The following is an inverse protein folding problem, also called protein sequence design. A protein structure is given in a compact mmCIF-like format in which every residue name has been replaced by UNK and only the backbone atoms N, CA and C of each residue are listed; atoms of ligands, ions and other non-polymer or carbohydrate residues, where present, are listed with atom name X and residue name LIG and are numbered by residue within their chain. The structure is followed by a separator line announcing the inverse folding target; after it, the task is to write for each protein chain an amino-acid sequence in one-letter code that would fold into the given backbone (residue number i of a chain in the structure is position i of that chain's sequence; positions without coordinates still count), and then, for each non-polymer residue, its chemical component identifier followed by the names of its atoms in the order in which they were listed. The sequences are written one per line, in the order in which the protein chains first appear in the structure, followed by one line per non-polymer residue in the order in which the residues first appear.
data_IF_195452486012
#
_entry.id   IF_195452486012
#
_cell.length_a   1.000
_cell.length_b   1.000
_cell.length_c   1.000
_cell.angle_alpha   90.00
_cell.angle_beta   90.00
_cell.angle_gamma   90.00
#
_symmetry.space_group_name_H-M   'P 1'
#
loop_
_entity.id
_entity.type
_entity.pdbx_description
1 polymer ?
#
# COMPACT_ATOMS: atom_id res chain seq x y z
N UNK A 1 16.47 -6.41 6.79
CA UNK A 1 16.95 -5.52 6.14
C UNK A 1 16.39 -4.06 6.95
N UNK A 2 17.30 -3.21 6.63
CA UNK A 2 17.32 -2.23 7.40
C UNK A 2 16.33 -0.96 6.91
N UNK A 3 14.95 -0.20 6.82
CA UNK A 3 14.32 0.86 6.79
C UNK A 3 15.16 1.86 5.59
N UNK A 4 16.23 2.26 6.57
CA UNK A 4 16.74 3.30 6.12
C UNK A 4 17.19 3.32 4.43
N UNK A 5 16.83 2.38 3.57
CA UNK A 5 16.74 2.50 2.47
C UNK A 5 15.76 2.58 1.07
N UNK A 6 14.73 3.11 2.51
CA UNK A 6 13.50 3.26 1.74
C UNK A 6 13.60 4.75 1.06
N UNK A 7 13.53 4.73 -0.63
CA UNK A 7 13.14 5.69 -0.99
C UNK A 7 12.13 6.51 -1.75
N UNK A 8 11.18 5.90 -1.83
CA UNK A 8 9.79 5.84 -1.72
C UNK A 8 8.97 5.22 -1.14
N UNK A 9 7.58 5.82 -0.48
CA UNK A 9 6.49 5.61 0.30
C UNK A 9 5.28 5.55 -0.66
N UNK A 10 4.21 4.29 -0.43
CA UNK A 10 2.96 4.61 -1.26
C UNK A 10 2.10 3.77 0.38
N UNK A 11 0.63 3.86 -0.27
CA UNK A 11 -0.20 3.33 0.48
C UNK A 11 -1.41 3.18 -0.24
N UNK A 12 -2.07 1.94 -0.20
CA UNK A 12 -3.34 1.81 -0.75
C UNK A 12 -4.53 1.09 0.69
N UNK A 13 -5.68 1.20 0.04
CA UNK A 13 -7.00 0.56 1.07
C UNK A 13 -7.43 -0.92 0.16
N UNK A 14 -6.79 -1.01 -1.05
CA UNK A 14 -7.55 -2.21 -1.90
C UNK A 14 -6.57 -3.41 -1.75
N UNK A 15 -6.59 -4.42 -1.71
CA UNK A 15 -6.15 -5.53 -1.62
C UNK A 15 -5.69 -5.85 -2.84
N UNK A 16 -6.19 -5.93 -4.00
CA UNK A 16 -5.59 -6.36 -5.59
C UNK A 16 -4.35 -5.14 -5.88
N UNK A 17 -4.46 -4.28 -5.39
CA UNK A 17 -3.22 -2.73 -5.63
C UNK A 17 -2.45 -3.26 -4.81
N UNK A 18 -2.57 -3.71 -3.42
CA UNK A 18 -1.26 -4.09 -2.30
C UNK A 18 -0.93 -5.43 -3.11
N UNK A 19 -1.84 -6.46 -3.36
CA UNK A 19 -0.63 -7.34 -4.36
C UNK A 19 -0.02 -7.04 -5.47
N UNK A 20 -0.42 -6.32 -6.46
CA UNK A 20 0.46 -5.75 -7.25
C UNK A 20 1.57 -4.94 -6.92
N UNK A 21 1.45 -4.16 -5.90
CA UNK A 21 2.93 -3.51 -5.22
C UNK A 21 4.05 -5.05 -5.12
N UNK A 22 3.30 -5.38 -4.36
CA UNK A 22 4.47 -6.75 -4.01
C UNK A 22 4.54 -7.52 -5.34
N UNK A 23 3.47 -7.72 -6.18
CA UNK A 23 4.71 -8.15 -7.68
C UNK A 23 5.86 -7.62 -8.19
N UNK A 24 5.45 -6.33 -8.26
CA UNK A 24 6.69 -5.47 -8.63
C UNK A 24 7.26 -5.26 -8.03
N UNK A 25 7.76 -5.14 -7.26
CA UNK A 25 8.59 -5.56 -5.79
C UNK A 25 8.71 -4.75 -5.15
N UNK A 26 7.68 -3.80 -4.62
CA UNK A 26 7.54 -2.82 -3.36
C UNK A 26 7.52 -3.64 -1.54
N UNK A 27 7.83 -3.55 -1.00
CA UNK A 27 8.02 -3.77 0.20
C UNK A 27 6.94 -3.56 1.59
N UNK A 28 5.81 -4.33 1.71
CA UNK A 28 5.16 -4.19 2.41
C UNK A 28 5.82 -3.64 3.71
N UNK A 29 5.44 -2.48 4.50
CA UNK A 29 6.15 -1.83 6.02
C UNK A 29 5.24 -2.29 6.90
N UNK A 30 3.93 -2.19 6.57
CA UNK A 30 3.09 -2.14 7.54
C UNK A 30 1.51 -2.46 6.84
N UNK A 31 0.49 -3.23 8.26
CA UNK A 31 -0.49 -3.32 7.57
C UNK A 31 -1.58 -2.78 9.32
N UNK A 32 -2.14 -1.65 8.55
CA UNK A 32 -2.98 -1.14 10.02
C UNK A 32 -4.71 -1.32 9.56
N UNK A 33 -4.98 -1.47 10.53
CA UNK A 33 -6.73 -1.45 10.92
C UNK A 33 -7.15 -0.61 11.08
N UNK A 34 -7.90 0.76 10.65
CA UNK A 34 -7.98 2.12 10.82
C UNK A 34 -9.91 2.11 10.81
N UNK A 35 -10.10 2.39 11.83
CA UNK A 35 -10.90 2.99 12.33
C UNK A 35 -11.63 4.59 12.55
N UNK A 36 -13.01 4.82 11.94
CA UNK A 36 -13.15 6.44 11.64
C UNK A 36 -15.11 6.63 11.63
N UNK A 37 -15.00 6.88 13.04
CA UNK A 37 -16.56 6.12 13.32
C UNK A 37 -17.13 5.11 13.03
N UNK A 38 -18.21 5.02 12.20
CA UNK A 38 -18.68 3.66 11.77
C UNK A 38 -17.85 3.27 10.35
N UNK A 39 -16.61 3.52 10.28
CA UNK A 39 -15.97 2.92 8.78
C UNK A 39 -15.13 2.85 9.80
N UNK A 40 -14.46 1.12 8.87
CA UNK A 40 -13.83 0.37 9.01
C UNK A 40 -12.55 -0.11 7.80
N UNK A 41 -11.03 0.01 8.06
CA UNK A 41 -10.69 -0.09 6.54
C UNK A 41 -9.10 -1.15 6.87
N UNK A 42 -8.52 -2.14 6.33
CA UNK A 42 -7.48 -2.03 5.94
C UNK A 42 -6.54 -1.20 4.95
N UNK A 43 -5.09 -0.74 5.72
CA UNK A 43 -4.24 0.00 5.14
C UNK A 43 -3.18 -0.41 4.82
N UNK A 44 -3.11 -0.42 3.92
CA UNK A 44 -1.37 -1.30 3.54
C UNK A 44 -0.25 0.01 3.34
N UNK A 45 0.53 0.03 3.93
CA UNK A 45 1.89 0.94 3.58
C UNK A 45 3.37 0.34 2.64
N UNK A 46 3.40 0.69 2.16
CA UNK A 46 4.68 -0.19 1.13
C UNK A 46 5.67 1.03 1.10
N UNK A 47 7.07 0.60 1.11
CA UNK A 47 8.32 0.71 0.78
C UNK A 47 9.48 0.49 -0.77
N UNK A 48 9.52 1.61 -1.38
CA UNK A 48 10.70 1.35 -2.50
C UNK A 48 12.24 0.91 -1.63
N UNK A 49 12.63 -0.17 -1.37
CA UNK A 49 14.00 -0.55 -0.96
C UNK A 49 15.08 -0.50 -1.81
N UNK A 50 14.38 -1.20 -3.59
CA UNK A 50 15.59 -1.41 -4.16
C UNK A 50 16.43 -0.06 -4.91
N UNK A 51 17.54 -0.43 -5.57
CA UNK A 51 18.02 0.45 -6.88
C UNK A 51 17.31 1.16 -7.65
N UNK A 52 17.11 2.22 -8.16
CA UNK A 52 16.52 2.97 -9.24
C UNK A 52 14.81 3.09 -8.64
N UNK A 53 14.39 3.65 -9.63
CA UNK A 53 12.56 4.66 -9.95
C UNK A 53 11.95 3.20 -9.51
N UNK A 54 10.79 3.50 -8.54
CA UNK A 54 10.06 2.63 -8.87
C UNK A 54 9.13 2.55 -10.14
N UNK A 55 8.67 1.47 -11.21
CA UNK A 55 7.43 1.21 -11.78
C UNK A 55 6.56 1.92 -11.72
N UNK A 56 6.43 2.76 -12.89
CA UNK A 56 4.69 3.13 -12.95
C UNK A 56 3.73 2.40 -12.93
N UNK A 57 2.66 2.18 -11.69
CA UNK A 57 1.53 1.38 -11.66
C UNK A 57 0.59 2.06 -11.86
N UNK A 58 -0.39 1.83 -12.91
CA UNK A 58 -1.80 2.12 -13.04
C UNK A 58 -2.66 1.23 -12.17
N UNK A 59 -3.17 1.86 -11.23
CA UNK A 59 -3.95 1.37 -10.34
C UNK A 59 -5.46 0.95 -11.11
N UNK A 60 -5.88 -0.41 -11.22
CA UNK A 60 -6.97 -0.98 -11.75
C UNK A 60 -8.10 -0.70 -10.87
N UNK A 61 -8.83 0.53 -10.44
CA UNK A 61 -10.00 0.08 -9.86
C UNK A 61 -10.34 1.33 -9.01
N UNK A 62 -11.22 2.24 -8.83
CA UNK A 62 -11.98 3.26 -7.48
C UNK A 62 -11.37 2.75 -6.03
N UNK A 63 -10.27 3.15 -5.57
CA UNK A 63 -10.45 2.31 -4.22
C UNK A 63 -11.57 2.87 -3.39
N UNK A 64 -12.52 1.70 -3.15
CA UNK A 64 -13.57 1.76 -2.56
C UNK A 64 -13.64 2.21 -1.58
N UNK A 65 -14.44 3.48 -0.94
CA UNK A 65 -14.34 4.14 0.43
C UNK A 65 -14.77 2.90 1.38
N UNK A 66 -14.34 3.27 2.74
CA UNK A 66 -14.39 2.05 3.68
C UNK A 66 -15.50 1.68 3.69
N UNK A 67 -15.71 0.85 4.03
CA UNK A 67 -17.49 0.00 4.28
C UNK A 67 -17.89 0.34 5.55
N UNK A 68 -18.85 0.85 5.75
CA UNK A 68 -19.59 0.88 6.87
C UNK A 68 -20.12 -0.61 7.83
N UNK A 69 -19.55 -0.11 9.04
CA UNK A 69 -19.92 -1.55 9.61
C UNK A 69 -21.35 -1.05 10.33
#
# INVERSE_FOLDING_TARGET
MSIDKTTQLISTRNEENANLLLRVGWTLLLVADRQEGAYQWLHYQFGWQRTGVPPEITFTGVEGGPDPF
#
